data_IF_707378357209
#
_entry.id   IF_707378357209
#
_cell.length_a   1.000
_cell.length_b   1.000
_cell.length_c   1.000
_cell.angle_alpha   90.00
_cell.angle_beta   90.00
_cell.angle_gamma   90.00
#
_symmetry.space_group_name_H-M   'P 1'
#
loop_
_entity.id
_entity.type
_entity.pdbx_description
1 polymer ?
#
# COMPACT_ATOMS: atom_id res chain seq x y z
N UNK A 1 3.80 16.73 -6.15
CA UNK A 1 3.84 16.33 -4.61
C UNK A 1 4.80 16.39 -3.81
N UNK A 2 5.91 17.67 -4.29
CA UNK A 2 7.17 17.78 -4.15
C UNK A 2 7.84 18.32 -3.12
N UNK A 3 7.52 18.01 -2.35
CA UNK A 3 8.20 18.07 -1.06
C UNK A 3 8.46 16.85 0.23
N UNK A 4 8.38 15.88 -0.60
CA UNK A 4 8.58 14.52 0.19
C UNK A 4 10.01 14.15 0.75
N UNK A 5 10.63 14.76 0.44
CA UNK A 5 12.23 14.58 1.06
C UNK A 5 12.80 15.73 1.33
N UNK A 6 12.76 17.01 1.50
CA UNK A 6 11.92 17.95 2.41
C UNK A 6 11.94 17.58 3.89
N UNK A 7 10.28 16.74 3.71
CA UNK A 7 9.80 16.41 4.60
C UNK A 7 10.37 15.31 6.01
N UNK A 8 11.29 14.39 4.90
CA UNK A 8 11.87 13.40 5.70
C UNK A 8 13.45 13.98 6.21
N UNK A 9 14.05 14.86 5.42
CA UNK A 9 15.06 15.65 6.23
C UNK A 9 14.51 16.38 7.60
N UNK A 10 13.34 17.17 7.39
CA UNK A 10 12.80 17.65 8.38
C UNK A 10 12.78 17.07 9.17
N UNK A 11 12.12 15.84 9.25
CA UNK A 11 11.50 14.22 10.21
C UNK A 11 13.34 13.98 10.97
N UNK A 12 14.27 13.99 10.11
CA UNK A 12 15.69 13.59 10.77
C UNK A 12 16.07 14.82 11.61
N UNK A 13 15.83 15.95 11.13
CA UNK A 13 16.24 17.19 12.16
C UNK A 13 15.92 16.85 13.12
N UNK A 14 14.61 16.76 13.58
CA UNK A 14 13.30 16.92 14.77
C UNK A 14 13.70 15.54 15.24
N UNK A 15 14.45 14.65 15.03
CA UNK A 15 15.23 13.40 15.80
C UNK A 15 14.38 11.96 15.68
N UNK A 16 13.30 12.16 14.53
CA UNK A 16 12.82 10.84 14.18
C UNK A 16 14.00 9.60 14.23
N UNK A 17 13.19 8.59 14.72
CA UNK A 17 14.52 7.29 14.18
C UNK A 17 13.71 6.66 13.18
N UNK A 18 12.50 7.11 12.66
CA UNK A 18 11.80 6.23 11.55
C UNK A 18 10.54 6.85 11.08
N UNK A 19 9.88 6.84 9.73
CA UNK A 19 8.77 7.63 9.49
C UNK A 19 7.90 6.60 8.73
N UNK A 20 6.75 6.59 9.15
CA UNK A 20 6.14 5.46 8.09
C UNK A 20 5.01 6.67 7.48
N UNK A 21 5.16 6.43 5.65
CA UNK A 21 4.61 7.44 4.64
C UNK A 21 3.41 6.30 4.21
N UNK A 22 2.39 7.03 4.37
CA UNK A 22 1.33 6.35 4.14
C UNK A 22 0.56 7.28 2.95
N UNK A 23 -0.15 6.32 1.50
CA UNK A 23 -0.76 6.78 0.67
C UNK A 23 -2.19 7.02 0.99
N UNK A 24 -2.55 8.17 0.68
CA UNK A 24 -3.77 8.37 1.10
C UNK A 24 -5.04 7.19 0.87
N UNK A 25 -6.13 7.66 1.74
CA UNK A 25 -7.44 6.81 1.89
C UNK A 25 -8.34 8.40 0.99
N UNK A 26 -9.32 7.92 -0.22
CA UNK A 26 -10.25 8.71 -0.29
C UNK A 26 -11.64 8.22 0.45
N UNK A 27 -11.02 9.02 1.65
CA UNK A 27 -12.23 8.44 2.53
C UNK A 27 -12.73 10.16 3.31
N UNK A 28 -13.83 10.54 3.57
CA UNK A 28 -14.47 11.44 4.59
C UNK A 28 -14.85 12.38 2.85
N UNK A 29 -13.89 13.25 3.45
CA UNK A 29 -13.94 14.88 2.83
C UNK A 29 -12.82 14.54 1.56
N UNK A 30 -11.75 13.42 1.36
CA UNK A 30 -10.95 13.31 0.49
C UNK A 30 -11.82 12.76 -0.83
N UNK A 31 -12.81 12.15 -0.29
CA UNK A 31 -14.02 11.70 -1.47
C UNK A 31 -14.08 12.37 -2.25
N UNK A 32 -15.09 13.42 -1.64
CA UNK A 32 -15.63 14.99 -2.18
C UNK A 32 -14.32 15.68 -3.00
N UNK A 33 -13.47 15.42 -2.84
CA UNK A 33 -12.39 16.07 -3.65
C UNK A 33 -11.71 14.85 -3.98
N UNK A 34 -11.18 13.60 -4.41
CA UNK A 34 -11.09 12.68 -4.98
C UNK A 34 -9.79 13.25 -5.34
N UNK A 35 -9.74 14.00 -6.64
CA UNK A 35 -8.78 14.35 -7.94
C UNK A 35 -7.94 15.44 -7.15
N UNK A 36 -8.35 16.17 -6.08
CA UNK A 36 -7.04 16.91 -5.32
C UNK A 36 -6.84 16.56 -4.48
N UNK A 37 -7.01 15.19 -3.65
CA UNK A 37 -6.50 15.09 -2.35
C UNK A 37 -5.57 13.85 -3.18
N UNK A 38 -6.18 12.66 -4.01
CA UNK A 38 -5.44 11.52 -3.99
C UNK A 38 -4.96 11.70 -5.36
N UNK A 39 -3.23 11.83 -5.45
CA UNK A 39 -2.51 11.63 -6.85
C UNK A 39 -2.76 10.41 -7.53
N UNK A 40 -2.37 9.89 -8.53
CA UNK A 40 -2.20 8.63 -9.06
C UNK A 40 -0.87 8.08 -8.77
N UNK A 41 -0.71 7.06 -8.63
CA UNK A 41 0.62 6.56 -8.44
C UNK A 41 1.63 6.57 -9.61
N UNK A 42 1.27 6.60 -10.69
CA UNK A 42 2.34 6.93 -12.03
C UNK A 42 2.56 8.48 -11.65
N UNK A 43 2.09 9.65 -11.13
CA UNK A 43 2.43 10.81 -11.08
C UNK A 43 3.63 10.86 -9.69
N UNK A 44 3.24 10.01 -8.64
CA UNK A 44 3.76 10.18 -7.47
C UNK A 44 5.08 9.51 -7.45
N UNK A 45 5.40 8.39 -8.18
CA UNK A 45 6.41 7.02 -9.00
C UNK A 45 7.79 7.41 -8.18
N UNK A 46 8.06 8.56 -9.14
CA UNK A 46 9.94 9.42 -9.05
C UNK A 46 10.13 9.85 -7.90
N UNK A 47 9.02 10.51 -7.23
CA UNK A 47 9.12 11.13 -5.44
C UNK A 47 9.20 9.90 -4.92
N UNK A 48 8.45 9.12 -4.80
CA UNK A 48 8.36 7.67 -3.58
C UNK A 48 9.99 7.05 -3.98
N UNK A 49 10.32 6.70 -5.14
CA UNK A 49 12.10 6.59 -5.50
C UNK A 49 13.13 7.37 -4.71
N UNK A 50 12.98 8.79 -4.95
CA UNK A 50 13.86 9.33 -5.12
C UNK A 50 14.20 9.59 -3.51
N UNK A 51 12.79 9.65 -2.70
CA UNK A 51 12.68 9.91 -0.86
C UNK A 51 13.57 8.56 -0.33
N UNK A 52 13.11 7.50 -1.21
CA UNK A 52 13.29 6.24 -0.84
C UNK A 52 15.24 6.57 -0.99
N UNK A 53 15.96 6.66 -1.93
CA UNK A 53 17.08 6.19 -2.07
C UNK A 53 17.69 7.87 -0.92
N UNK A 54 16.90 9.29 -1.06
CA UNK A 54 17.41 10.13 -0.16
C UNK A 54 17.65 9.56 1.61
N UNK A 55 16.08 8.94 1.76
CA UNK A 55 16.18 8.31 3.18
C UNK A 55 17.42 6.99 3.83
N UNK A 56 17.69 6.60 2.94
CA UNK A 56 19.29 6.14 2.57
C UNK A 56 20.41 6.49 2.75
N UNK A 57 20.49 7.92 1.92
CA UNK A 57 21.30 8.50 2.21
C UNK A 57 21.72 9.14 3.57
N UNK A 58 20.78 9.52 3.90
CA UNK A 58 20.87 10.51 5.43
C UNK A 58 20.68 9.84 6.47
N UNK A 59 20.08 8.20 6.35
CA UNK A 59 20.45 7.29 7.74
C UNK A 59 19.18 7.51 7.90
N UNK A 60 17.65 7.76 7.68
CA UNK A 60 16.79 7.55 8.30
C UNK A 60 15.76 6.55 7.37
N UNK A 61 15.19 5.39 8.23
CA UNK A 61 14.59 4.16 7.76
C UNK A 61 13.04 4.93 7.52
N UNK A 62 12.59 4.71 6.48
CA UNK A 62 11.06 4.67 6.03
C UNK A 62 10.25 3.43 6.14
N UNK A 63 9.37 3.98 5.90
CA UNK A 63 7.95 2.74 5.28
C UNK A 63 7.04 3.33 4.72
N UNK A 64 6.77 2.91 3.49
CA UNK A 64 5.58 3.43 2.51
C UNK A 64 4.32 1.68 2.99
N UNK A 65 3.31 3.08 3.04
CA UNK A 65 1.61 2.16 3.37
C UNK A 65 1.32 2.39 2.18
N UNK A 66 0.84 1.39 1.74
CA UNK A 66 -0.61 1.24 0.92
C UNK A 66 0.14 2.26 -0.64
N UNK A 67 1.63 1.74 -0.88
CA UNK A 67 1.96 1.61 -2.14
C UNK A 67 2.18 0.38 -2.35
N UNK A 68 1.97 -0.14 -3.68
CA UNK A 68 1.75 -1.45 -4.32
C UNK A 68 3.79 -1.71 -4.93
N UNK A 69 3.61 -2.61 -4.55
CA UNK A 69 5.59 -3.42 -5.01
C UNK A 69 5.95 -3.29 -6.17
N UNK A 70 5.04 -3.12 -6.75
CA UNK A 70 5.37 -2.57 -8.20
C UNK A 70 5.71 -1.22 -8.80
N UNK A 71 5.61 -0.27 -7.56
CA UNK A 71 6.22 1.05 -7.69
C UNK A 71 7.01 0.91 -6.91
N UNK A 72 7.93 0.14 -5.95
CA UNK A 72 9.03 0.04 -5.24
C UNK A 72 10.09 -0.50 -5.57
N UNK A 73 10.08 -0.96 -7.20
CA UNK A 73 11.36 -1.47 -7.74
C UNK A 73 12.63 -1.25 -7.26
N UNK A 74 13.47 -2.23 -6.60
CA UNK A 74 14.48 -2.00 -6.22
C UNK A 74 14.50 -1.91 -4.39
N UNK A 75 13.41 -1.70 -4.32
CA UNK A 75 12.89 -0.94 -2.45
C UNK A 75 11.39 -1.77 -2.09
N UNK A 76 11.27 -2.95 -2.62
CA UNK A 76 10.02 -3.94 -1.72
C UNK A 76 9.62 -4.04 -0.41
N UNK A 77 11.44 -3.91 -0.03
CA UNK A 77 11.62 -4.04 1.25
C UNK A 77 11.28 -2.97 1.98
N UNK A 78 10.81 -1.73 1.72
CA UNK A 78 10.26 -0.59 2.32
C UNK A 78 8.92 -0.27 2.10
N UNK A 79 7.99 -1.41 1.66
CA UNK A 79 6.71 -1.17 1.89
C UNK A 79 6.44 -1.61 3.33
N UNK A 80 5.30 -1.17 4.03
CA UNK A 80 5.04 -1.20 5.52
C UNK A 80 4.28 -2.77 6.14
N UNK A 81 3.61 -2.96 4.72
CA UNK A 81 2.54 -4.33 4.61
C UNK A 81 3.77 -5.65 5.02
N UNK A 82 4.41 -5.48 4.35
CA UNK A 82 5.48 -6.24 4.28
C UNK A 82 6.41 -6.86 6.31
N UNK A 83 5.56 -6.02 6.55
CA UNK A 83 6.16 -5.82 8.25
C UNK A 83 5.04 -5.57 9.46
N UNK A 84 3.82 -5.32 8.79
CA UNK A 84 2.81 -5.26 9.76
C UNK A 84 2.41 -6.54 10.28
N UNK A 85 2.09 -6.43 11.42
CA UNK A 85 1.82 -7.37 12.22
C UNK A 85 0.34 -8.29 11.64
N UNK A 86 0.30 -9.86 11.66
CA UNK A 86 -1.20 -10.67 11.37
C UNK A 86 -2.01 -10.02 11.92
N UNK A 87 -2.01 -9.77 13.26
CA UNK A 87 -3.34 -8.78 14.07
C UNK A 87 -2.72 -7.42 14.43
N UNK A 88 -3.45 -6.41 13.84
CA UNK A 88 -3.32 -5.20 13.95
C UNK A 88 -4.57 -4.87 14.22
N UNK A 89 -5.03 -4.25 15.34
CA UNK A 89 -6.22 -3.29 15.66
C UNK A 89 -6.13 -1.69 15.29
N UNK A 90 -7.00 -1.75 14.35
CA UNK A 90 -7.59 0.36 14.42
C UNK A 90 -8.58 0.51 15.13
N UNK A 91 -8.20 1.55 15.86
CA UNK A 91 -8.95 2.50 16.61
C UNK A 91 -8.91 4.12 16.74
N UNK A 92 -10.17 4.08 15.74
CA UNK A 92 -10.46 5.53 15.54
C UNK A 92 -11.28 6.21 16.72
N UNK A 93 -12.15 7.64 16.70
CA UNK A 93 -12.80 8.31 17.66
C UNK A 93 -14.21 7.73 17.75
N UNK A 94 -14.53 6.76 16.95
CA UNK A 94 -16.30 6.27 16.77
C UNK A 94 -16.17 4.72 16.67
N UNK A 95 -14.83 4.49 16.13
CA UNK A 95 -14.79 3.27 15.56
C UNK A 95 -13.71 2.28 16.09
N UNK A 96 -13.80 1.08 16.30
CA UNK A 96 -12.36 -0.17 16.93
C UNK A 96 -13.05 -1.10 15.72
N UNK A 97 -11.99 -1.11 14.72
CA UNK A 97 -11.41 -3.04 14.18
C UNK A 97 -10.83 -3.42 15.10
N UNK A 98 -11.19 -4.74 15.65
CA UNK A 98 -10.62 -5.52 16.15
C UNK A 98 -9.38 -6.40 15.04
N UNK A 99 -10.07 -6.50 13.86
CA UNK A 99 -8.72 -7.22 12.95
C UNK A 99 -8.58 -6.39 11.37
N UNK A 100 -8.05 -5.11 12.08
CA UNK A 100 -7.98 -4.54 10.64
C UNK A 100 -6.58 -4.90 9.99
N UNK A 101 -6.53 -6.17 10.17
CA UNK A 101 -5.34 -6.50 8.90
C UNK A 101 -6.58 -7.53 8.04
N UNK A 102 -7.57 -8.39 8.30
CA UNK A 102 -8.38 -8.93 7.84
C UNK A 102 -8.85 -8.02 7.08
N UNK A 103 -9.29 -7.09 7.30
CA UNK A 103 -9.98 -5.81 6.30
C UNK A 103 -9.20 -4.97 5.67
N UNK A 104 -7.89 -4.57 5.86
CA UNK A 104 -7.01 -4.14 4.96
C UNK A 104 -6.96 -5.31 3.48
N UNK A 105 -6.71 -6.42 4.26
CA UNK A 105 -6.33 -8.01 2.81
C UNK A 105 -7.74 -7.86 2.20
N UNK A 106 -9.05 -7.93 2.96
CA UNK A 106 -10.25 -8.29 2.55
C UNK A 106 -11.16 -7.61 1.82
N UNK A 107 -11.37 -6.32 2.28
CA UNK A 107 -11.96 -5.45 2.32
C UNK A 107 -11.39 -4.15 1.88
N UNK A 108 -10.57 -3.49 2.58
CA UNK A 108 -10.11 -2.10 2.35
C UNK A 108 -9.09 -2.12 0.76
N UNK A 109 -8.02 -2.95 0.92
CA UNK A 109 -7.22 -2.99 -0.55
C UNK A 109 -7.82 -4.23 -1.74
N UNK A 110 -7.31 -4.09 -2.92
CA UNK A 110 -7.64 -4.68 -4.03
C UNK A 110 -6.08 -4.97 -5.26
N UNK A 111 -5.91 -5.70 -5.85
CA UNK A 111 -5.17 -5.91 -7.22
C UNK A 111 -6.27 -5.72 -8.74
N UNK A 112 -5.29 -5.01 -9.39
CA UNK A 112 -5.67 -5.29 -10.82
C UNK A 112 -6.18 -6.74 -11.34
N UNK A 113 -6.99 -7.13 -12.25
CA UNK A 113 -6.75 -8.11 -12.83
C UNK A 113 -5.45 -8.73 -13.42
N UNK A 114 -4.36 -7.81 -13.61
CA UNK A 114 -3.12 -7.84 -14.70
C UNK A 114 -2.11 -8.35 -13.41
N UNK A 115 -2.86 -7.77 -12.05
CA UNK A 115 -1.66 -8.49 -10.78
C UNK A 115 -1.58 -9.92 -10.87
N UNK A 116 -2.33 -10.58 -11.48
CA UNK A 116 -2.46 -12.60 -11.21
C UNK A 116 -1.03 -12.88 -12.11
N UNK A 117 -0.23 -11.95 -12.58
CA UNK A 117 0.90 -12.31 -13.73
C UNK A 117 1.82 -12.01 -12.92
N UNK A 118 1.88 -11.05 -12.53
CA UNK A 118 3.04 -10.36 -11.13
C UNK A 118 3.51 -11.19 -10.28
N UNK A 119 5.18 -11.44 -10.00
CA UNK A 119 5.59 -11.63 -8.90
C UNK A 119 5.14 -11.41 -7.88
N UNK A 120 4.95 -10.71 -7.38
CA UNK A 120 4.32 -10.31 -6.03
C UNK A 120 2.81 -10.26 -6.01
N UNK A 121 2.10 -11.13 -6.24
CA UNK A 121 1.00 -11.23 -6.02
C UNK A 121 0.23 -11.38 -5.13
N UNK A 122 1.01 -12.52 -4.50
CA UNK A 122 1.00 -13.33 -2.68
C UNK A 122 1.10 -12.44 -2.09
N UNK A 123 1.78 -11.68 -2.20
CA UNK A 123 2.75 -10.35 -0.99
C UNK A 123 2.28 -9.72 -0.97
N UNK A 124 2.25 -8.54 -1.98
CA UNK A 124 1.72 -7.51 -2.16
C UNK A 124 -0.09 -7.74 -1.65
N UNK A 125 -0.65 -6.29 -0.89
CA UNK A 125 -2.15 -6.08 -0.43
C UNK A 125 -2.50 -5.47 -2.00
N UNK A 126 -2.12 -4.74 -2.44
CA UNK A 126 -2.72 -4.07 -3.58
C UNK A 126 -2.88 -2.19 -3.39
N UNK A 127 -3.77 -1.81 -3.84
CA UNK A 127 -4.12 -0.31 -3.77
C UNK A 127 -5.23 -0.44 -2.74
N UNK A 128 -5.57 1.36 -1.97
CA UNK A 128 -7.14 1.16 -1.70
C UNK A 128 -7.83 0.81 -2.17
N UNK A 129 -9.09 0.43 -2.29
CA UNK A 129 -10.75 0.23 -2.86
C UNK A 129 -10.92 1.16 -3.48
N UNK A 130 -11.46 2.20 -2.50
CA UNK A 130 -10.95 3.70 -2.91
C UNK A 130 -10.88 4.29 -4.19
N UNK A 131 -9.62 3.87 -4.12
CA UNK A 131 -8.79 4.35 -5.81
C UNK A 131 -9.02 4.02 -7.32
N UNK A 132 -9.85 2.59 -7.09
CA UNK A 132 -10.59 2.60 -8.15
C UNK A 132 -12.04 2.72 -8.83
N UNK A 133 -12.75 4.06 -7.79
CA UNK A 133 -13.55 4.50 -7.80
C UNK A 133 -13.85 5.86 -8.71
N UNK A 134 -12.18 6.02 -9.04
CA UNK A 134 -11.73 7.79 -9.04
C UNK A 134 -10.90 7.34 -10.50
N UNK A 135 -9.73 6.67 -10.26
CA UNK A 135 -9.07 6.61 -11.15
C UNK A 135 -8.81 4.58 -12.01
N UNK A 136 -8.59 4.51 -12.96
CA UNK A 136 -8.12 3.49 -13.94
C UNK A 136 -6.88 2.28 -13.03
N UNK A 137 -6.76 1.20 -12.85
CA UNK A 137 -6.05 0.68 -12.13
C UNK A 137 -5.07 -0.22 -13.21
N UNK A 138 -5.07 0.83 -14.63
CA UNK A 138 -4.09 -0.22 -15.72
C UNK A 138 -2.38 0.31 -15.48
N UNK A 139 -2.18 1.18 -14.27
CA UNK A 139 -1.06 1.72 -14.46
C UNK A 139 -0.14 0.62 -13.42
N UNK A 140 -1.32 -0.34 -12.65
CA UNK A 140 -0.62 -1.55 -11.98
C UNK A 140 0.37 -2.26 -12.64
N UNK A 141 1.92 -2.23 -13.29
CA UNK A 141 2.20 -3.02 -13.69
C UNK A 141 2.70 -4.27 -13.37
N UNK A 142 2.59 -5.46 -13.80
CA UNK A 142 2.92 -6.59 -13.32
C UNK A 142 4.63 -6.39 -13.56
N UNK A 143 5.28 -7.03 -12.40
CA UNK A 143 6.69 -7.09 -12.49
C UNK A 143 6.68 -8.88 -13.17
N UNK A 144 7.54 -8.96 -13.71
CA UNK A 144 7.71 -10.62 -14.29
C UNK A 144 8.57 -11.17 -13.55
N UNK A 145 8.21 -12.64 -13.54
CA UNK A 145 9.05 -13.65 -12.72
C UNK A 145 10.25 -13.86 -13.31
N UNK A 146 11.27 -13.73 -13.24
CA UNK A 146 12.60 -14.30 -13.87
C UNK A 146 12.92 -15.66 -13.61
N UNK A 147 13.14 -15.70 -12.27
CA UNK A 147 13.13 -16.97 -11.99
C UNK A 147 12.08 -17.32 -10.72
N UNK A 148 11.60 -18.24 -10.46
CA UNK A 148 10.49 -18.73 -9.19
C UNK A 148 10.95 -18.79 -7.77
N UNK A 149 10.15 -17.63 -7.33
CA UNK A 149 11.07 -17.66 -6.00
C UNK A 149 11.99 -17.57 -5.11
N UNK A 150 12.86 -16.81 -6.00
CA UNK A 150 14.33 -16.25 -5.55
C UNK A 150 13.50 -15.09 -4.20
N UNK A 151 12.63 -14.09 -4.67
CA UNK A 151 12.18 -13.21 -3.53
C UNK A 151 11.13 -13.76 -2.50
N UNK A 152 10.62 -14.85 -2.32
CA UNK A 152 10.28 -15.39 -1.61
C UNK A 152 10.68 -15.94 -0.49
N UNK A 153 12.11 -16.33 -0.53
CA UNK A 153 12.92 -16.71 0.57
C UNK A 153 13.15 -15.66 2.10
N UNK A 154 13.38 -14.13 1.83
CA UNK A 154 13.03 -13.29 2.84
C UNK A 154 11.96 -12.95 3.35
N UNK A 155 10.82 -12.93 2.63
CA UNK A 155 9.65 -12.65 2.44
C UNK A 155 8.53 -13.41 3.46
N UNK A 156 9.04 -15.09 2.51
CA UNK A 156 8.54 -16.28 3.81
C UNK A 156 8.78 -15.88 5.49
N UNK A 157 9.59 -15.19 5.88
CA UNK A 157 10.12 -15.22 7.22
C UNK A 157 9.16 -14.07 7.67
N UNK A 158 8.71 -12.91 7.07
CA UNK A 158 7.61 -11.54 7.49
C UNK A 158 6.35 -12.55 8.06
N UNK A 159 6.19 -11.53 9.33
CA UNK A 159 4.56 -11.94 9.92
C UNK A 159 3.78 -11.90 9.11
N UNK A 160 3.79 -11.01 7.73
CA UNK A 160 2.35 -10.82 6.96
C UNK A 160 2.08 -11.79 6.55
N UNK A 161 3.20 -12.94 6.19
CA UNK A 161 2.43 -13.86 4.77
C UNK A 161 1.34 -14.91 4.52
N UNK A 162 1.08 -15.01 5.81
CA UNK A 162 -0.03 -16.39 5.69
C UNK A 162 -1.41 -15.50 5.34
N UNK A 163 -1.94 -14.42 5.28
CA UNK A 163 -2.81 -13.52 4.99
C UNK A 163 -3.02 -12.84 3.10
N UNK A 164 -3.42 -13.97 2.39
CA UNK A 164 -3.52 -13.37 1.10
C UNK A 164 -4.42 -12.37 0.72
N UNK A 165 -4.35 -11.24 0.51
CA UNK A 165 -5.43 -10.26 -0.14
C UNK A 165 -6.27 -10.59 -1.33
N UNK A 166 -7.82 -10.47 -1.37
CA UNK A 166 -8.61 -11.18 -2.20
C UNK A 166 -8.55 -9.93 -3.67
N UNK A 167 -8.27 -10.88 -5.33
CA UNK A 167 -8.24 -10.02 -6.24
C UNK A 167 -9.52 -9.43 -6.35
N UNK A 168 -9.47 -7.98 -7.34
CA UNK A 168 -10.46 -7.17 -7.54
C UNK A 168 -11.55 -8.02 -8.55
N UNK A 169 -11.51 -9.06 -9.02
CA UNK A 169 -12.26 -9.66 -9.70
C UNK A 169 -13.54 -10.84 -9.08
N UNK A 170 -12.63 -11.29 -7.79
CA UNK A 170 -13.33 -12.60 -6.80
C UNK A 170 -14.13 -11.59 -5.90
N UNK A 171 -14.65 -10.62 -5.90
CA UNK A 171 -15.74 -9.57 -5.49
C UNK A 171 -17.05 -9.59 -5.58
N UNK A 172 -17.34 -10.51 -6.44
CA UNK A 172 -18.83 -10.36 -7.01
C UNK A 172 -19.43 -11.61 -6.72
N UNK A 173 -19.73 -12.19 -5.32
CA UNK A 173 -21.31 -12.82 -4.81
C UNK A 173 -21.38 -12.31 -3.85
N UNK A 174 -22.30 -11.49 -3.27
CA UNK A 174 -23.09 -11.33 -1.79
C UNK A 174 -21.70 -9.99 -1.23
N UNK A 175 -21.76 -8.64 -1.32
CA UNK A 175 -22.04 -7.66 -0.42
C UNK A 175 -22.69 -5.97 -1.18
N UNK A 176 -24.12 -6.23 -1.30
CA UNK A 176 -24.26 -4.96 -1.90
C UNK A 176 -25.74 -4.82 -1.54
N UNK A 177 -26.17 -5.67 -0.19
CA UNK A 177 -27.57 -5.90 0.22
C UNK A 177 -27.13 -6.44 2.22
N UNK A 178 -26.43 -4.83 2.63
CA UNK A 178 -27.07 -4.71 3.87
C UNK A 178 -27.12 -3.11 4.32
N UNK A 179 -27.19 -2.10 4.03
CA UNK A 179 -27.47 -0.89 4.63
C UNK A 179 -28.45 0.17 4.03
N UNK A 180 -29.82 -0.27 3.16
CA UNK A 180 -30.82 0.95 3.34
C UNK A 180 -31.68 0.27 3.75
N UNK A 181 -31.90 0.43 5.30
CA UNK A 181 -33.36 0.47 6.20
C UNK A 181 -32.88 1.69 6.67
#
# INVERSE_FOLDING_TARGET
MHNLKETIEMCKQIGCNSVNIAFPHAMGNARLNFYDCIPKYSEIKKDILETTKRSIEIGLHIDWEAIPLCFLSNYETFASELRMSKHSVLKDLTHTDENYTKTRQTTAKRKGPQCKQCKYFLICEGIWDDYEEGYDVSELTPIPQDKPGEYLRDVRLLPSFDLNPVPIYERNIHTFISNKI
#
